data_IF_431750295803
#
_entry.id   IF_431750295803
#
_cell.length_a   1.000
_cell.length_b   1.000
_cell.length_c   1.000
_cell.angle_alpha   90.00
_cell.angle_beta   90.00
_cell.angle_gamma   90.00
#
_symmetry.space_group_name_H-M   'P 1'
#
loop_
_entity.id
_entity.type
_entity.pdbx_description
1 polymer ?
#
# COMPACT_ATOMS: atom_id res chain seq x y z
N UNK A 1 25.60 -20.93 59.03
CA UNK A 1 24.48 -20.06 58.73
C UNK A 1 23.70 -20.41 56.87
N UNK A 2 23.11 -20.38 56.35
CA UNK A 2 22.75 -20.98 55.02
C UNK A 2 22.91 -19.67 54.76
N UNK A 3 24.06 -19.45 53.51
CA UNK A 3 24.16 -18.24 52.80
C UNK A 3 22.95 -18.08 51.93
N UNK A 4 22.49 -16.94 51.48
CA UNK A 4 21.84 -16.77 50.09
C UNK A 4 22.60 -17.71 48.46
N UNK A 5 23.32 -17.81 48.66
CA UNK A 5 23.94 -18.78 47.67
C UNK A 5 23.90 -19.71 47.25
N UNK A 6 24.21 -20.53 48.71
CA UNK A 6 23.61 -21.95 49.13
C UNK A 6 22.32 -22.02 48.74
N UNK A 7 21.26 -21.19 49.03
CA UNK A 7 19.90 -21.43 48.93
C UNK A 7 19.32 -21.40 47.46
N UNK A 8 19.78 -20.57 46.87
CA UNK A 8 19.67 -20.68 45.55
C UNK A 8 20.40 -21.68 44.74
N UNK A 9 21.76 -22.19 44.62
CA UNK A 9 21.86 -23.48 44.54
C UNK A 9 21.29 -24.51 44.75
N UNK A 10 20.53 -24.55 45.68
CA UNK A 10 19.81 -25.75 46.08
C UNK A 10 18.55 -25.78 45.46
N UNK A 11 17.98 -24.39 45.16
CA UNK A 11 16.50 -24.57 44.76
C UNK A 11 17.07 -24.56 43.05
N UNK A 12 18.08 -23.94 42.52
CA UNK A 12 18.39 -24.75 41.09
C UNK A 12 18.53 -25.45 40.44
N UNK A 13 19.12 -26.56 41.99
CA UNK A 13 19.47 -27.90 41.12
C UNK A 13 17.95 -28.63 41.22
N UNK A 14 16.77 -28.16 41.80
CA UNK A 14 15.79 -28.81 42.45
C UNK A 14 15.02 -28.58 41.03
N UNK A 15 14.97 -27.12 40.47
CA UNK A 15 14.10 -26.60 39.47
C UNK A 15 14.89 -27.08 38.16
N UNK A 16 16.11 -27.08 37.40
CA UNK A 16 16.80 -27.25 36.71
C UNK A 16 16.25 -28.84 35.94
N UNK A 17 16.19 -29.82 36.64
CA UNK A 17 15.62 -31.09 36.09
C UNK A 17 14.00 -30.92 35.59
N UNK A 18 13.40 -30.58 36.50
CA UNK A 18 11.85 -30.05 35.80
C UNK A 18 11.41 -29.41 34.79
N UNK A 19 12.52 -27.73 34.80
CA UNK A 19 12.38 -27.49 33.67
C UNK A 19 13.21 -27.47 32.48
N UNK A 20 14.27 -28.79 32.22
CA UNK A 20 14.42 -29.53 31.23
C UNK A 20 13.29 -30.39 30.86
N UNK A 21 12.74 -30.88 32.02
CA UNK A 21 11.75 -31.94 31.30
C UNK A 21 11.26 -31.26 30.37
N UNK A 22 10.09 -30.61 31.16
CA UNK A 22 8.77 -29.34 30.55
C UNK A 22 9.34 -28.68 29.29
N UNK A 23 10.65 -28.22 29.02
CA UNK A 23 11.15 -27.70 27.86
C UNK A 23 11.11 -28.68 26.99
N UNK A 24 11.73 -29.34 26.62
CA UNK A 24 11.60 -30.89 25.70
C UNK A 24 10.42 -31.02 25.50
N UNK A 25 9.85 -31.44 26.60
CA UNK A 25 8.24 -31.88 25.75
C UNK A 25 7.76 -30.77 25.12
N UNK A 26 8.32 -29.35 25.11
CA UNK A 26 7.26 -28.45 24.74
C UNK A 26 7.84 -28.23 23.21
N UNK A 27 9.60 -28.81 23.04
CA UNK A 27 10.00 -28.47 21.78
C UNK A 27 9.41 -29.25 21.03
N UNK A 28 9.46 -31.14 21.81
CA UNK A 28 8.54 -32.14 21.04
C UNK A 28 7.96 -31.69 20.27
N UNK A 29 7.23 -31.02 20.59
CA UNK A 29 5.68 -30.48 19.80
C UNK A 29 5.57 -29.31 19.25
N UNK A 30 6.70 -28.83 18.80
CA UNK A 30 6.89 -27.80 17.65
C UNK A 30 7.65 -28.72 16.33
N UNK A 31 7.19 -27.54 15.06
CA UNK A 31 8.03 -27.59 13.70
C UNK A 31 8.94 -28.02 14.08
N UNK A 32 9.59 -28.49 13.23
CA UNK A 32 11.57 -28.97 13.08
C UNK A 32 12.00 -27.62 12.29
N UNK A 33 11.21 -27.20 11.23
CA UNK A 33 11.75 -26.00 10.95
C UNK A 33 11.88 -24.87 11.27
N UNK A 34 10.88 -24.36 12.06
CA UNK A 34 10.92 -23.21 13.42
C UNK A 34 11.56 -23.85 14.53
N UNK A 35 11.98 -24.70 14.77
CA UNK A 35 12.90 -24.91 15.99
C UNK A 35 14.39 -24.83 15.34
N UNK A 36 14.74 -24.63 14.30
CA UNK A 36 15.92 -24.50 13.72
C UNK A 36 15.97 -22.99 13.96
N UNK A 37 15.45 -22.35 13.02
CA UNK A 37 14.99 -21.10 12.88
C UNK A 37 14.89 -20.19 14.12
N UNK A 38 14.75 -20.74 15.44
CA UNK A 38 14.33 -20.14 16.57
C UNK A 38 16.40 -20.20 17.57
N UNK A 39 16.81 -21.51 17.02
CA UNK A 39 18.01 -21.71 17.76
C UNK A 39 19.01 -20.99 16.47
N UNK A 40 19.02 -20.77 15.35
CA UNK A 40 19.89 -19.59 14.74
C UNK A 40 19.65 -18.28 15.22
N UNK A 41 18.56 -17.58 15.38
CA UNK A 41 18.00 -16.60 15.83
C UNK A 41 19.02 -16.44 17.33
N UNK A 42 18.68 -17.39 18.24
CA UNK A 42 19.31 -17.26 19.80
C UNK A 42 21.00 -17.40 19.32
N UNK A 43 21.28 -18.25 18.79
CA UNK A 43 22.68 -18.17 18.01
C UNK A 43 24.00 -17.04 17.62
N UNK A 44 22.92 -16.28 16.58
CA UNK A 44 23.70 -15.38 15.88
C UNK A 44 23.84 -13.68 16.55
N UNK A 45 24.62 -13.10 16.32
CA UNK A 45 24.65 -11.80 17.03
C UNK A 45 23.46 -10.99 16.35
N UNK A 46 23.43 -9.47 17.01
CA UNK A 46 22.52 -8.89 16.74
C UNK A 46 22.84 -8.16 15.11
N UNK A 47 24.43 -8.19 14.82
CA UNK A 47 24.54 -7.96 13.31
C UNK A 47 23.35 -9.12 12.73
N UNK A 48 23.87 -10.46 12.33
CA UNK A 48 23.51 -11.10 12.13
C UNK A 48 22.10 -11.21 11.50
N UNK A 49 21.32 -10.98 13.10
CA UNK A 49 19.95 -11.12 12.82
C UNK A 49 19.42 -9.84 12.05
N UNK A 50 20.19 -8.60 12.47
CA UNK A 50 19.70 -7.57 11.27
C UNK A 50 19.77 -7.53 9.83
N UNK A 51 20.89 -8.59 9.42
CA UNK A 51 21.34 -8.89 7.93
C UNK A 51 20.30 -9.96 7.45
N UNK A 52 19.55 -10.75 8.50
CA UNK A 52 18.43 -11.87 7.90
C UNK A 52 17.22 -11.38 8.32
N UNK A 53 16.95 -10.66 8.49
CA UNK A 53 15.62 -9.62 8.93
C UNK A 53 15.15 -8.73 7.54
N UNK A 54 16.69 -8.09 7.60
CA UNK A 54 16.81 -7.29 6.38
C UNK A 54 16.38 -8.35 4.51
N UNK A 55 17.39 -9.72 4.84
CA UNK A 55 16.96 -10.23 3.67
C UNK A 55 15.52 -10.78 3.22
N UNK A 56 15.10 -11.25 4.47
CA UNK A 56 13.79 -12.07 4.46
C UNK A 56 12.73 -10.87 4.51
N UNK A 57 12.65 -9.74 5.12
CA UNK A 57 11.67 -8.05 4.73
C UNK A 57 12.20 -7.88 3.04
N UNK A 58 13.44 -8.26 2.55
CA UNK A 58 13.95 -7.36 0.92
C UNK A 58 12.90 -8.37 0.39
N UNK A 59 12.99 -10.21 0.76
CA UNK A 59 12.25 -11.31 -0.09
C UNK A 59 11.12 -11.01 0.08
N UNK A 60 10.36 -10.51 1.18
CA UNK A 60 8.88 -10.18 0.84
C UNK A 60 8.48 -9.31 0.24
N UNK A 61 9.32 -8.28 0.65
CA UNK A 61 8.98 -7.06 -1.09
C UNK A 61 8.75 -7.42 -1.97
N UNK A 62 9.95 -8.04 -2.26
CA UNK A 62 10.17 -8.68 -3.94
C UNK A 62 8.81 -9.65 -4.32
N UNK A 63 8.68 -10.54 -3.32
CA UNK A 63 7.42 -11.41 -3.39
C UNK A 63 6.30 -10.19 -3.71
N UNK A 64 6.41 -9.58 -2.66
CA UNK A 64 4.54 -8.50 -2.94
C UNK A 64 4.45 -7.63 -4.46
N UNK A 65 5.67 -6.94 -4.48
CA UNK A 65 5.99 -6.88 -5.85
C UNK A 65 5.31 -7.54 -6.78
N UNK A 66 6.18 -8.16 -7.00
CA UNK A 66 6.21 -9.32 -8.22
C UNK A 66 4.66 -10.10 -8.66
N UNK A 67 3.63 -10.35 -7.47
CA UNK A 67 2.48 -10.84 -7.31
C UNK A 67 1.33 -9.49 -8.16
N UNK A 68 1.95 -8.11 -7.57
CA UNK A 68 1.66 -7.28 -7.88
C UNK A 68 1.66 -7.15 -9.70
N UNK A 69 3.04 -7.27 -9.68
CA UNK A 69 3.23 -6.76 -11.59
C UNK A 69 2.52 -8.02 -11.90
N UNK A 70 2.17 -9.22 -11.97
CA UNK A 70 1.40 -10.53 -12.36
C UNK A 70 0.12 -9.78 -12.37
N UNK A 71 0.03 -8.91 -11.44
CA UNK A 71 -2.25 -9.05 -11.08
C UNK A 71 -2.11 -8.02 -12.36
N UNK A 72 -1.40 -7.11 -12.86
CA UNK A 72 -1.47 -5.85 -13.34
C UNK A 72 -1.64 -6.13 -14.94
N UNK A 73 -0.21 -7.54 -15.17
CA UNK A 73 -0.17 -7.74 -16.37
C UNK A 73 -1.68 -8.35 -16.58
N UNK A 74 -2.28 -9.16 -15.65
CA UNK A 74 -3.23 -9.96 -16.09
C UNK A 74 -4.41 -9.22 -16.43
N UNK A 75 -4.60 -7.94 -15.73
CA UNK A 75 -5.60 -7.08 -16.44
C UNK A 75 -5.89 -6.60 -18.12
N UNK A 76 -4.36 -7.10 -18.65
CA UNK A 76 -3.80 -6.96 -20.28
C UNK A 76 -4.96 -5.74 -20.38
N UNK A 77 -4.53 -4.29 -20.18
CA UNK A 77 -5.20 -3.37 -20.08
C UNK A 77 -5.34 -2.50 -21.23
N UNK A 78 -6.68 -2.18 -21.79
CA UNK A 78 -6.73 -1.32 -23.42
C UNK A 78 -7.52 -0.75 -22.58
N UNK A 79 -7.90 0.15 -24.13
CA UNK A 79 -9.11 1.21 -24.51
C UNK A 79 -10.74 0.67 -23.86
N UNK A 80 -11.06 -0.41 -24.40
CA UNK A 80 -11.93 -1.30 -24.36
C UNK A 80 -12.06 -2.09 -22.64
N UNK A 81 -11.35 -2.20 -22.01
CA UNK A 81 -11.59 -2.57 -20.97
C UNK A 81 -11.55 -1.27 -19.77
N UNK A 82 -10.95 -0.61 -19.77
CA UNK A 82 -11.11 0.83 -19.45
C UNK A 82 -12.50 1.70 -19.54
N UNK A 83 -12.81 1.61 -20.72
CA UNK A 83 -14.10 1.89 -21.16
C UNK A 83 -15.53 1.33 -20.08
N UNK A 84 -15.28 -0.13 -20.17
CA UNK A 84 -16.15 -1.03 -18.87
C UNK A 84 -15.59 -0.31 -18.01
N UNK A 85 -14.79 -0.32 -17.36
CA UNK A 85 -14.42 -0.25 -15.67
C UNK A 85 -15.25 1.39 -15.81
N UNK A 86 -15.03 2.64 -16.54
CA UNK A 86 -15.21 4.12 -16.44
C UNK A 86 -16.76 4.10 -16.58
N UNK A 87 -17.74 3.04 -16.80
CA UNK A 87 -18.77 2.99 -17.42
C UNK A 87 -19.50 2.33 -16.23
N UNK A 88 -18.91 1.76 -15.20
CA UNK A 88 -19.22 0.66 -14.35
C UNK A 88 -19.40 1.67 -13.06
N UNK A 89 -18.46 2.94 -12.82
CA UNK A 89 -17.85 3.25 -11.28
C UNK A 89 -18.30 4.88 -11.77
N UNK A 90 -18.24 5.32 -13.13
CA UNK A 90 -18.24 7.28 -13.19
C UNK A 90 -19.13 7.57 -12.07
N UNK A 91 -20.10 7.09 -11.60
CA UNK A 91 -20.90 7.44 -10.91
C UNK A 91 -21.31 6.78 -9.87
N UNK A 92 -20.51 5.89 -9.05
CA UNK A 92 -20.51 5.41 -7.50
C UNK A 92 -20.42 6.47 -7.22
N UNK A 93 -20.91 6.06 -5.44
CA UNK A 93 -21.46 6.40 -4.74
C UNK A 93 -20.75 5.80 -3.16
N UNK A 94 -21.14 6.09 -2.19
CA UNK A 94 -20.98 5.59 -1.35
C UNK A 94 -21.87 4.62 -0.59
N UNK A 95 -23.21 5.41 -0.67
CA UNK A 95 -24.47 4.59 -0.30
C UNK A 95 -24.79 3.63 -1.40
N UNK A 96 -24.40 3.46 -3.02
CA UNK A 96 -24.43 2.16 -3.72
C UNK A 96 -23.37 1.33 -3.44
N UNK A 97 -22.25 1.45 -2.76
CA UNK A 97 -20.98 0.92 -2.26
C UNK A 97 -21.80 -0.21 -1.18
N UNK A 98 -22.43 0.11 -0.41
CA UNK A 98 -23.17 -0.23 0.69
C UNK A 98 -24.31 -1.21 0.55
N UNK A 99 -25.20 -0.39 -0.43
CA UNK A 99 -26.28 -1.13 -0.92
C UNK A 99 -26.19 -2.55 -1.40
N UNK A 100 -24.26 -2.28 -1.90
CA UNK A 100 -23.99 -3.64 -2.89
C UNK A 100 -23.82 -4.48 -1.96
N UNK A 101 -23.09 -4.37 -0.46
CA UNK A 101 -22.53 -4.94 0.68
C UNK A 101 -21.22 -5.14 0.23
N UNK A 102 -20.75 -3.92 -0.71
CA UNK A 102 -19.10 -3.26 -0.98
C UNK A 102 -18.19 -2.96 -0.03
N UNK A 103 -19.36 -2.05 1.10
CA UNK A 103 -18.67 -1.53 2.19
C UNK A 103 -20.27 -1.72 3.48
N UNK A 104 -19.54 -1.85 4.73
CA UNK A 104 -20.16 -2.00 5.67
C UNK A 104 -20.86 -1.00 6.18
N UNK A 105 -22.01 -0.76 6.50
CA UNK A 105 -22.63 0.47 7.10
C UNK A 105 -22.05 1.56 8.43
N UNK A 106 -21.10 0.25 9.10
CA UNK A 106 -20.50 0.76 10.22
C UNK A 106 -19.10 1.25 10.23
N UNK A 107 -18.68 1.21 9.03
CA UNK A 107 -17.46 2.03 8.18
C UNK A 107 -17.48 3.96 8.82
N UNK A 108 -16.04 4.10 8.94
CA UNK A 108 -15.83 5.18 9.36
C UNK A 108 -16.78 6.70 8.28
N UNK A 109 -17.19 7.15 8.74
CA UNK A 109 -17.73 8.33 7.90
C UNK A 109 -16.48 9.45 7.22
N UNK A 110 -17.46 10.32 5.86
CA UNK A 110 -16.43 10.32 5.22
C UNK A 110 -15.55 12.14 5.53
N UNK A 111 -14.41 12.12 5.98
CA UNK A 111 -13.79 12.91 6.62
C UNK A 111 -12.54 12.27 7.61
N UNK A 112 -13.03 11.20 8.51
CA UNK A 112 -12.95 10.77 9.55
C UNK A 112 -11.25 10.11 9.20
N UNK A 113 -11.28 8.70 9.91
CA UNK A 113 -9.90 7.88 9.71
C UNK A 113 -10.04 7.40 8.55
N UNK A 114 -8.58 6.91 7.82
CA UNK A 114 -8.98 5.73 6.73
C UNK A 114 -10.30 4.55 7.13
N UNK A 115 -10.37 3.96 6.25
CA UNK A 115 -11.27 3.00 6.28
C UNK A 115 -10.13 1.27 6.32
N UNK A 116 -10.21 0.63 7.23
CA UNK A 116 -9.00 -1.00 7.78
C UNK A 116 -10.28 -1.63 6.43
N UNK A 117 -9.29 -2.79 6.46
CA UNK A 117 -10.21 -3.62 5.51
C UNK A 117 -10.85 -4.22 6.62
N UNK A 118 -11.34 -4.42 7.71
CA UNK A 118 -12.85 -5.48 8.31
C UNK A 118 -13.72 -4.68 7.68
N UNK A 119 -13.69 -3.44 7.03
CA UNK A 119 -14.91 -2.90 7.11
C UNK A 119 -15.34 -2.72 5.87
N UNK A 120 -14.70 -3.90 4.77
CA UNK A 120 -15.23 -3.82 3.62
C UNK A 120 -15.49 -5.58 3.58
N UNK A 121 -16.58 -6.14 2.92
CA UNK A 121 -16.32 -7.31 2.33
C UNK A 121 -15.49 -7.90 1.57
N UNK A 122 -15.22 -9.28 1.37
CA UNK A 122 -14.36 -9.95 0.12
C UNK A 122 -14.33 -9.54 -0.86
N UNK A 123 -15.11 -8.89 -1.56
CA UNK A 123 -15.78 -8.23 -2.67
C UNK A 123 -15.17 -7.00 -2.51
N UNK A 124 -15.30 -6.18 -2.07
CA UNK A 124 -15.21 -4.80 -1.28
C UNK A 124 -13.48 -4.85 -1.47
N UNK A 125 -12.55 -5.65 -0.76
CA UNK A 125 -11.43 -5.72 -0.43
C UNK A 125 -11.16 -5.79 -2.10
N UNK A 126 -11.42 -6.79 -2.77
CA UNK A 126 -11.30 -7.36 -4.36
C UNK A 126 -11.27 -5.97 -5.36
N UNK A 127 -12.23 -5.28 -5.09
CA UNK A 127 -13.10 -3.92 -5.71
C UNK A 127 -12.23 -3.03 -5.78
N UNK A 128 -11.37 -2.73 -3.94
CA UNK A 128 -10.44 -1.49 -3.72
C UNK A 128 -9.37 -2.41 -4.90
N UNK A 129 -8.79 -3.24 -4.19
CA UNK A 129 -7.43 -3.92 -5.24
C UNK A 129 -6.79 -3.74 -6.71
N UNK A 130 -8.88 -3.72 -7.12
CA UNK A 130 -9.39 -3.67 -8.93
C UNK A 130 -9.08 -2.41 -9.33
N UNK A 131 -9.70 -1.36 -8.36
CA UNK A 131 -8.85 0.10 -8.40
C UNK A 131 -7.54 0.64 -8.84
N UNK A 132 -7.20 -0.40 -7.60
CA UNK A 132 -5.57 0.48 -7.42
C UNK A 132 -4.56 -0.21 -8.84
N UNK A 133 -4.98 -1.63 -8.99
CA UNK A 133 -4.07 -2.05 -10.25
C UNK A 133 -4.66 -1.33 -11.19
N UNK A 134 -5.85 -0.96 -11.68
CA UNK A 134 -6.55 0.03 -12.82
C UNK A 134 -5.51 0.94 -12.76
N UNK A 135 -5.51 2.01 -11.89
CA UNK A 135 -4.93 3.23 -11.73
C UNK A 135 -3.50 3.00 -12.01
N UNK A 136 -2.96 1.98 -11.33
CA UNK A 136 -1.33 1.96 -11.68
C UNK A 136 -1.23 2.01 -13.34
N UNK A 137 -1.77 0.50 -13.64
CA UNK A 137 -2.13 0.26 -15.06
C UNK A 137 -2.10 1.54 -15.88
N UNK A 138 -3.03 2.31 -15.93
CA UNK A 138 -3.37 3.38 -16.56
C UNK A 138 -2.23 4.55 -16.26
N UNK A 139 -1.59 4.88 -15.05
CA UNK A 139 -0.67 5.47 -14.89
C UNK A 139 1.52 5.44 -15.48
N UNK A 140 1.40 4.06 -15.16
CA UNK A 140 2.67 3.19 -15.34
C UNK A 140 2.46 2.47 -16.71
N UNK A 141 1.28 1.60 -16.99
CA UNK A 141 1.26 1.07 -17.88
C UNK A 141 1.60 0.81 -18.88
N UNK A 142 2.80 0.38 -19.61
CA UNK A 142 3.10 -0.33 -20.95
C UNK A 142 3.18 -1.84 -21.66
N UNK A 143 4.03 -1.83 -22.61
CA UNK A 143 4.37 -3.36 -22.90
C UNK A 143 4.82 -4.55 -21.85
N UNK A 144 5.61 -3.85 -20.85
CA UNK A 144 5.96 -4.82 -19.77
C UNK A 144 4.73 -5.12 -18.85
N UNK A 145 3.76 -4.21 -18.91
CA UNK A 145 2.53 -4.73 -18.29
C UNK A 145 1.33 -5.03 -18.97
N UNK A 146 1.82 -5.86 -20.31
CA UNK A 146 0.43 -6.05 -21.39
C UNK A 146 -0.65 -4.52 -21.26
N UNK A 147 -0.39 -3.70 -20.71
CA UNK A 147 -1.14 -2.66 -21.14
C UNK A 147 -0.62 -1.83 -22.87
N UNK A 148 -1.85 -1.91 -23.52
CA UNK A 148 -1.73 -1.18 -25.02
C UNK A 148 -3.26 -0.16 -25.24
N UNK A 149 -2.24 1.02 -24.94
CA UNK A 149 -3.06 2.35 -25.33
C UNK A 149 -2.09 3.12 -26.28
N UNK A 150 -2.93 4.14 -27.07
CA UNK A 150 -2.06 5.13 -28.24
C UNK A 150 -2.06 6.64 -27.32
N UNK A 151 -0.92 6.27 -26.95
CA UNK A 151 -1.35 7.84 -26.03
C UNK A 151 -0.77 8.87 -26.43
N UNK A 152 -1.38 9.64 -26.85
CA UNK A 152 -1.28 10.96 -27.99
C UNK A 152 -0.52 12.16 -27.54
N UNK A 153 -0.75 12.88 -26.20
CA UNK A 153 0.15 14.18 -25.18
C UNK A 153 0.20 13.34 -23.88
N UNK A 154 0.57 14.05 -23.01
CA UNK A 154 1.40 14.44 -21.88
C UNK A 154 1.06 15.50 -20.78
N UNK A 155 0.08 14.32 -19.41
CA UNK A 155 -0.40 15.11 -18.67
C UNK A 155 0.14 14.97 -17.22
N UNK A 156 0.00 15.96 -15.96
CA UNK A 156 0.20 15.69 -14.67
C UNK A 156 -0.78 15.52 -14.30
N UNK A 157 -0.72 14.62 -13.38
CA UNK A 157 -1.71 14.34 -11.81
C UNK A 157 -1.40 14.68 -10.96
N UNK A 158 -1.74 15.96 -10.36
CA UNK A 158 -1.19 16.42 -9.02
C UNK A 158 -2.38 16.18 -8.23
N UNK A 159 -2.04 15.57 -7.09
CA UNK A 159 -3.15 14.76 -6.02
C UNK A 159 -2.61 14.72 -5.01
N UNK A 160 -3.36 15.72 -3.95
CA UNK A 160 -3.22 16.17 -2.28
C UNK A 160 -3.66 15.65 -1.49
N UNK A 161 -2.87 14.92 -0.56
CA UNK A 161 -3.91 13.65 0.21
C UNK A 161 -3.55 13.87 1.75
N UNK A 162 -3.51 13.99 2.85
CA UNK A 162 -2.81 13.93 4.14
C UNK A 162 -2.20 12.67 4.21
N UNK A 163 -1.14 13.39 5.26
CA UNK A 163 0.01 12.29 5.29
C UNK A 163 0.25 11.38 6.26
N UNK A 164 -0.51 10.86 6.70
CA UNK A 164 -1.40 9.71 7.34
C UNK A 164 -2.02 9.08 6.92
N UNK A 165 -2.90 9.23 5.18
CA UNK A 165 -3.17 8.45 4.49
C UNK A 165 -2.68 8.06 3.11
N UNK A 166 -1.08 8.54 2.98
CA UNK A 166 -0.34 8.14 1.68
C UNK A 166 -0.65 6.34 1.83
N UNK A 167 -0.45 5.62 2.57
CA UNK A 167 -0.41 4.34 2.71
C UNK A 167 -1.18 3.87 1.77
N UNK A 168 -2.04 3.95 1.23
CA UNK A 168 -3.38 3.83 0.58
C UNK A 168 -2.81 3.82 -0.72
N UNK A 169 -1.87 4.50 -1.12
CA UNK A 169 -1.35 5.00 -2.41
C UNK A 169 -0.02 4.74 -2.77
N UNK A 170 0.87 3.62 -1.53
CA UNK A 170 1.92 2.84 -1.70
C UNK A 170 2.27 2.33 -2.91
N UNK A 171 1.38 1.54 -3.51
CA UNK A 171 2.20 1.33 -4.73
C UNK A 171 2.08 2.25 -6.23
N UNK A 172 1.98 3.84 -6.09
CA UNK A 172 2.64 4.25 -6.89
C UNK A 172 3.89 5.41 -6.74
N UNK A 173 5.49 4.60 -5.94
CA UNK A 173 6.27 4.38 -5.61
C UNK A 173 7.14 5.50 -6.75
N UNK A 174 6.58 5.21 -7.89
CA UNK A 174 7.44 6.41 -9.23
C UNK A 174 6.64 7.84 -9.06
N UNK A 175 6.54 8.09 -8.14
CA UNK A 175 5.82 9.64 -7.90
C UNK A 175 6.50 10.56 -7.29
N UNK A 176 7.01 11.72 -7.29
CA UNK A 176 7.18 13.21 -6.97
C UNK A 176 6.83 13.18 -5.62
N UNK A 177 7.30 12.88 -4.37
CA UNK A 177 6.44 13.44 -3.56
C UNK A 177 7.19 14.87 -2.79
N UNK A 178 6.51 15.82 -2.47
CA UNK A 178 6.42 17.14 -1.78
C UNK A 178 5.53 17.14 -1.02
N UNK A 179 6.61 17.45 0.34
CA UNK A 179 5.81 18.53 1.93
C UNK A 179 5.28 19.65 1.39
N UNK A 180 3.83 19.41 1.89
CA UNK A 180 3.03 20.67 1.20
C UNK A 180 2.13 20.68 2.53
N UNK A 181 2.82 21.97 2.90
CA UNK A 181 1.49 22.75 4.15
C UNK A 181 0.55 22.71 3.55
N UNK A 182 -0.89 22.12 3.41
CA UNK A 182 -2.22 22.55 2.85
C UNK A 182 -2.44 23.77 3.93
N UNK A 183 -2.80 25.39 3.47
CA UNK A 183 -3.15 26.34 3.88
C UNK A 183 -5.05 26.34 3.41
N UNK A 184 -5.50 25.07 2.79
CA UNK A 184 -6.59 24.97 2.12
C UNK A 184 -7.66 25.08 2.97
N UNK A 185 -8.73 26.32 3.36
CA UNK A 185 -9.32 26.07 4.29
C UNK A 185 -10.87 26.22 3.43
N UNK A 186 -11.58 25.51 4.27
CA UNK A 186 -13.42 24.76 3.53
C UNK A 186 -13.57 26.03 3.96
N UNK A 187 -14.24 26.96 3.12
CA UNK A 187 -15.46 28.20 3.65
C UNK A 187 -16.41 27.58 4.27
N UNK A 188 -16.91 26.37 4.10
CA UNK A 188 -18.16 26.25 5.15
C UNK A 188 -17.53 25.12 6.13
N UNK A 189 -16.42 25.05 6.40
CA UNK A 189 -15.88 24.56 7.78
C UNK A 189 -16.12 22.46 7.70
N UNK A 190 -16.67 22.04 6.38
CA UNK A 190 -17.24 20.92 6.59
C UNK A 190 -15.79 19.32 6.41
N UNK A 191 -15.07 20.12 5.48
CA UNK A 191 -13.77 19.18 5.17
C UNK A 191 -12.98 19.26 6.73
N UNK A 192 -12.01 17.90 7.53
CA UNK A 192 -11.58 17.78 8.61
C UNK A 192 -10.49 18.89 8.30
N UNK A 193 -10.35 19.88 8.56
CA UNK A 193 -9.64 21.13 8.58
C UNK A 193 -8.04 21.07 9.88
N UNK A 194 -8.60 19.84 10.45
CA UNK A 194 -6.86 19.61 11.44
C UNK A 194 -5.77 19.85 10.19
N UNK A 195 -4.84 21.30 11.11
CA UNK A 195 -3.68 21.15 10.15
C UNK A 195 -2.90 20.17 10.25
N UNK A 196 -3.38 19.49 9.05
CA UNK A 196 -2.96 18.11 8.66
C UNK A 196 -1.96 18.32 7.78
N UNK A 197 -0.38 17.97 8.16
CA UNK A 197 0.54 17.68 6.94
C UNK A 197 -0.15 17.08 5.42
N UNK A 198 -0.02 18.11 4.59
CA UNK A 198 -0.26 17.30 3.58
C UNK A 198 0.44 16.39 2.44
N UNK A 199 0.32 15.79 1.50
CA UNK A 199 1.27 15.44 0.45
C UNK A 199 1.06 15.78 -1.02
N UNK A 200 1.66 16.61 -1.48
CA UNK A 200 1.50 16.92 -3.06
C UNK A 200 2.76 16.07 -3.79
N UNK A 201 1.66 14.77 -4.56
CA UNK A 201 1.92 13.49 -5.40
C UNK A 201 1.75 14.43 -6.90
N UNK A 202 3.03 14.03 -7.30
CA UNK A 202 3.19 14.51 -9.02
C UNK A 202 3.13 13.37 -10.02
N UNK A 203 2.67 13.13 -10.62
CA UNK A 203 2.65 11.70 -11.75
C UNK A 203 2.15 12.24 -13.25
N UNK A 204 3.60 12.69 -14.07
CA UNK A 204 3.42 12.64 -15.58
C UNK A 204 2.73 11.16 -15.99
N UNK A 205 1.67 11.04 -16.64
CA UNK A 205 0.79 10.16 -17.74
C UNK A 205 0.73 10.66 -19.40
N UNK A 206 0.54 9.64 -20.16
CA UNK A 206 0.30 9.55 -21.07
C UNK A 206 -1.33 9.44 -21.35
N UNK A 207 -1.68 10.47 -22.04
CA UNK A 207 -3.06 10.26 -22.20
C UNK A 207 -2.95 10.10 -23.75
N UNK A 208 -4.90 9.22 -24.15
CA UNK A 208 -5.20 9.08 -25.37
C UNK A 208 -6.38 10.23 -25.86
N UNK A 209 -6.60 10.31 -26.64
CA UNK A 209 -7.19 11.01 -27.39
C UNK A 209 -9.12 10.95 -27.19
N UNK A 210 -9.42 11.60 -26.37
CA UNK A 210 -10.78 11.46 -25.81
C UNK A 210 -10.66 11.36 -23.94
N UNK A 211 -9.69 11.89 -23.33
CA UNK A 211 -9.15 12.25 -22.31
C UNK A 211 -9.75 10.66 -21.34
N UNK A 212 -9.72 9.47 -22.12
CA UNK A 212 -10.14 8.42 -21.74
C UNK A 212 -9.22 7.76 -19.96
N UNK A 213 -8.13 7.83 -20.65
CA UNK A 213 -6.92 7.74 -18.95
C UNK A 213 -7.50 8.47 -17.81
N UNK A 214 -7.82 9.77 -18.07
CA UNK A 214 -8.31 10.85 -17.07
C UNK A 214 -9.55 10.93 -16.66
N UNK A 215 -10.04 10.41 -17.52
CA UNK A 215 -11.41 9.65 -16.60
C UNK A 215 -11.55 8.50 -15.84
N UNK A 216 -10.43 7.28 -16.19
CA UNK A 216 -10.51 6.21 -15.77
C UNK A 216 -9.54 6.61 -14.17
N UNK A 217 -8.62 7.33 -14.78
CA UNK A 217 -7.87 7.63 -13.09
C UNK A 217 -9.18 8.64 -12.10
N UNK A 218 -10.05 9.43 -12.12
CA UNK A 218 -11.01 9.94 -11.60
C UNK A 218 -11.84 8.64 -11.45
N UNK A 219 -12.43 7.63 -12.02
CA UNK A 219 -13.14 6.84 -11.17
C UNK A 219 -12.05 5.62 -10.55
N UNK A 220 -11.09 5.66 -10.37
CA UNK A 220 -10.07 4.52 -9.77
C UNK A 220 -10.20 5.71 -8.45
N UNK A 221 -9.80 6.76 -8.13
CA UNK A 221 -9.56 7.73 -6.85
C UNK A 221 -11.02 7.89 -6.23
N UNK A 222 -11.92 8.06 -7.20
CA UNK A 222 -13.43 7.83 -6.52
C UNK A 222 -13.11 6.67 -5.65
N UNK A 223 -13.22 5.48 -5.91
CA UNK A 223 -13.32 4.58 -5.32
C UNK A 223 -12.63 3.86 -4.33
N UNK A 224 -11.23 4.70 -4.93
CA UNK A 224 -10.00 4.19 -3.37
C UNK A 224 -10.90 4.92 -2.32
N UNK A 225 -11.31 6.73 -2.70
CA UNK A 225 -11.88 7.24 -1.44
C UNK A 225 -12.58 6.88 -1.10
N UNK A 226 -13.69 6.23 -1.56
CA UNK A 226 -14.80 5.80 -0.72
C UNK A 226 -14.70 4.30 0.26
N UNK A 227 -13.34 3.59 -0.51
CA UNK A 227 -13.15 2.06 0.38
C UNK A 227 -12.16 2.25 1.23
N UNK A 228 -10.96 3.47 0.94
CA UNK A 228 -10.00 3.30 1.82
C UNK A 228 -9.67 4.80 2.51
N UNK A 229 -9.50 5.74 1.58
CA UNK A 229 -8.87 6.72 1.57
C UNK A 229 -9.62 7.86 2.64
N UNK A 230 -10.97 7.66 2.68
CA UNK A 230 -12.03 8.35 3.20
C UNK A 230 -11.90 9.74 3.41
N UNK A 231 -11.63 10.41 2.29
CA UNK A 231 -11.60 12.00 2.47
C UNK A 231 -13.26 12.58 2.45
N UNK A 232 -13.43 13.84 2.38
CA UNK A 232 -14.71 14.22 2.18
C UNK A 232 -14.95 14.80 0.76
N UNK A 233 -13.37 15.61 0.82
CA UNK A 233 -12.78 16.15 -0.66
C UNK A 233 -11.67 15.78 -0.94
N UNK A 234 -11.27 14.42 -1.97
CA UNK A 234 -10.21 14.44 -2.44
C UNK A 234 -9.86 15.14 -3.75
N UNK A 235 -9.04 16.19 -3.41
CA UNK A 235 -8.01 17.55 -4.47
C UNK A 235 -6.76 16.55 -5.26
N UNK A 236 -8.14 16.12 -6.72
CA UNK A 236 -7.17 15.71 -7.62
C UNK A 236 -6.81 16.63 -9.03
N UNK A 237 -5.61 17.31 -9.24
CA UNK A 237 -5.94 18.05 -10.77
C UNK A 237 -4.95 17.59 -11.85
N UNK A 238 -5.89 17.10 -12.86
CA UNK A 238 -4.87 17.10 -14.17
C UNK A 238 -4.45 18.11 -15.25
N UNK A 239 -3.55 18.01 -15.63
CA UNK A 239 -2.66 19.38 -16.34
C UNK A 239 -1.79 18.65 -17.59
N UNK A 240 -2.18 19.40 -18.79
CA UNK A 240 -1.22 19.05 -20.27
C UNK A 240 0.05 19.59 -19.80
N UNK A 241 1.08 18.79 -19.61
CA UNK A 241 2.63 19.33 -19.84
C UNK A 241 3.04 19.29 -21.10
N UNK A 242 3.28 20.94 -21.55
CA UNK A 242 3.55 21.45 -23.24
C UNK A 242 4.93 21.06 -23.18
N UNK A 243 6.01 21.40 -21.62
CA UNK A 243 7.43 21.16 -21.90
C UNK A 243 7.59 20.50 -20.23
N UNK A 244 8.48 19.55 -20.19
CA UNK A 244 9.23 18.88 -18.96
C UNK A 244 10.34 18.19 -18.86
N UNK A 245 11.48 18.15 -17.98
CA UNK A 245 12.80 17.44 -18.64
C UNK A 245 12.98 16.86 -17.24
N UNK A 246 13.27 15.87 -17.45
CA UNK A 246 14.19 14.78 -16.30
C UNK A 246 15.21 14.32 -16.62
N UNK A 247 16.30 14.65 -15.98
CA UNK A 247 17.56 14.63 -16.33
C UNK A 247 18.25 13.43 -15.32
N UNK A 248 18.25 12.26 -16.19
CA UNK A 248 19.13 10.93 -14.99
C UNK A 248 20.66 10.56 -15.09
N UNK A 249 21.01 10.87 -14.04
CA UNK A 249 22.47 10.79 -14.21
C UNK A 249 22.94 9.36 -13.98
N UNK A 250 22.91 9.18 -15.45
CA UNK A 250 23.70 7.57 -15.11
C UNK A 250 25.16 8.01 -15.10
N UNK A 251 25.43 7.09 -13.71
CA UNK A 251 26.82 7.13 -13.47
C UNK A 251 27.30 6.15 -14.52
N UNK A 252 28.49 6.71 -15.42
CA UNK A 252 29.02 6.19 -16.31
C UNK A 252 30.65 4.90 -15.42
N UNK A 253 29.95 3.83 -15.29
CA UNK A 253 30.80 2.81 -14.72
C UNK A 253 32.63 2.83 -15.50
N UNK A 254 33.14 3.45 -15.27
CA UNK A 254 34.37 3.37 -16.16
C UNK A 254 35.21 2.15 -15.80
N UNK A 255 35.60 1.23 -16.29
CA UNK A 255 35.65 0.25 -16.45
C UNK A 255 37.13 -0.17 -16.26
#
# INVERSE_FOLDING_TARGET
MPTIETIIRQINREIVPQFEEKLRAYLAGQDKEWLVEQIVRLTLDAHSLQELDRKHNKEEENRKRAEFSERVKGLALDEGKLQVFISAYRKITREALVARGLLLESAPQKGEEMIPEGFRTVEGNSLLRHAKDMLFGMLFGDADFNATFNRTHRELLSLTIPRMKTEALNFMKATTEFDALGTWQDPKGTASDSRADYILMEIEYGEVDGELIGEGIVSALKLINHLEINEKILYARMSEVEQSTLASQRMMKIQ
#
